data_IF_364637075926
#
_entry.id   IF_364637075926
#
_cell.length_a   1.000
_cell.length_b   1.000
_cell.length_c   1.000
_cell.angle_alpha   90.00
_cell.angle_beta   90.00
_cell.angle_gamma   90.00
#
_symmetry.space_group_name_H-M   'P 1'
#
loop_
_entity.id
_entity.type
_entity.pdbx_description
1 polymer ?
#
# COMPACT_ATOMS: atom_id res chain seq x y z
N UNK A 1 -26.64 -13.33 -14.14
CA UNK A 1 -26.60 -12.79 -13.36
C UNK A 1 -26.10 -11.34 -13.58
N UNK A 2 -26.55 -9.70 -13.92
CA UNK A 2 -25.24 -8.89 -14.13
C UNK A 2 -24.79 -8.68 -12.69
N UNK A 3 -25.39 -8.49 -11.40
CA UNK A 3 -24.43 -8.61 -9.97
C UNK A 3 -23.91 -9.47 -10.06
N UNK A 4 -23.74 -10.64 -10.31
CA UNK A 4 -22.73 -11.90 -10.17
C UNK A 4 -21.60 -11.29 -11.22
N UNK A 5 -21.47 -11.09 -12.32
CA UNK A 5 -20.87 -10.66 -13.35
C UNK A 5 -19.85 -9.23 -12.85
N UNK A 6 -20.84 -8.21 -12.56
CA UNK A 6 -20.25 -7.56 -11.80
C UNK A 6 -19.20 -7.63 -10.27
N UNK A 7 -19.60 -8.58 -9.89
CA UNK A 7 -18.30 -8.91 -8.59
C UNK A 7 -17.30 -9.30 -9.22
N UNK A 8 -17.82 -10.71 -9.63
CA UNK A 8 -16.11 -11.42 -10.60
C UNK A 8 -15.54 -10.34 -11.08
N UNK A 9 -15.79 -9.86 -11.92
CA UNK A 9 -15.09 -8.83 -12.62
C UNK A 9 -14.36 -7.81 -11.29
N UNK A 10 -14.92 -7.31 -10.32
CA UNK A 10 -14.47 -6.73 -9.41
C UNK A 10 -13.51 -7.35 -8.95
N UNK A 11 -13.63 -8.61 -8.42
CA UNK A 11 -12.58 -9.43 -8.04
C UNK A 11 -11.51 -9.58 -8.87
N UNK A 12 -11.57 -9.97 -9.48
CA UNK A 12 -10.22 -10.01 -11.17
C UNK A 12 -9.35 -8.97 -10.89
N UNK A 13 -10.64 -7.23 -11.44
CA UNK A 13 -9.83 -6.04 -11.02
C UNK A 13 -8.96 -5.76 -10.20
N UNK A 14 -9.37 -6.19 -8.85
CA UNK A 14 -8.68 -6.28 -7.50
C UNK A 14 -7.20 -6.98 -7.27
N UNK A 15 -7.75 -8.09 -7.69
CA UNK A 15 -6.43 -9.11 -7.99
C UNK A 15 -5.29 -8.73 -8.84
N UNK A 16 -5.89 -8.18 -10.39
CA UNK A 16 -4.57 -7.61 -10.84
C UNK A 16 -3.90 -6.57 -10.45
N UNK A 17 -4.90 -5.82 -9.71
CA UNK A 17 -4.15 -4.27 -9.28
C UNK A 17 -3.39 -4.74 -8.11
N UNK A 18 -3.45 -5.74 -7.18
CA UNK A 18 -3.06 -6.25 -5.74
C UNK A 18 -1.48 -6.55 -6.53
N UNK A 19 -1.34 -7.60 -7.70
CA UNK A 19 -0.60 -8.15 -8.47
C UNK A 19 0.82 -7.26 -8.92
N UNK A 20 -0.12 -6.21 -9.94
CA UNK A 20 0.43 -5.23 -10.70
C UNK A 20 1.49 -4.64 -9.54
N UNK A 21 0.78 -3.70 -8.71
CA UNK A 21 1.57 -3.29 -7.51
C UNK A 21 2.24 -4.03 -6.99
N UNK A 22 2.49 -5.05 -6.36
CA UNK A 22 3.55 -5.85 -5.46
C UNK A 22 4.33 -6.28 -6.47
N UNK A 23 4.49 -6.15 -7.78
CA UNK A 23 5.60 -6.61 -8.68
C UNK A 23 5.99 -5.60 -9.00
N UNK A 24 5.24 -4.34 -8.73
CA UNK A 24 6.09 -3.33 -9.40
C UNK A 24 7.40 -2.86 -8.71
N UNK A 25 7.77 -2.99 -7.06
CA UNK A 25 8.45 -2.90 -6.08
C UNK A 25 9.14 -3.26 -6.62
N UNK A 26 9.69 -4.60 -7.60
CA UNK A 26 11.19 -5.13 -7.66
C UNK A 26 11.21 -5.27 -9.47
N UNK A 27 10.13 -4.98 -9.80
CA UNK A 27 10.10 -5.65 -11.63
C UNK A 27 9.65 -4.04 -12.81
N UNK A 28 9.99 -3.75 -13.91
CA UNK A 28 9.41 -2.67 -14.07
C UNK A 28 8.11 -2.76 -14.62
N UNK A 29 7.54 -1.45 -15.28
CA UNK A 29 6.15 -1.46 -15.75
C UNK A 29 5.29 -2.44 -16.26
N UNK A 30 6.24 -2.83 -17.47
CA UNK A 30 5.55 -3.91 -18.48
C UNK A 30 6.00 -5.33 -17.99
N UNK A 31 6.60 -5.56 -16.81
CA UNK A 31 6.80 -7.21 -16.53
C UNK A 31 5.91 -7.42 -15.30
N UNK A 32 5.84 -6.14 -14.47
CA UNK A 32 4.45 -5.50 -13.35
C UNK A 32 3.31 -6.05 -14.17
N UNK A 33 3.06 -5.34 -15.28
CA UNK A 33 1.54 -5.65 -15.51
C UNK A 33 1.47 -6.97 -16.73
N UNK A 34 2.31 -7.90 -16.76
CA UNK A 34 2.11 -8.99 -17.12
C UNK A 34 2.41 -10.12 -16.43
N UNK A 35 2.62 -9.58 -15.17
CA UNK A 35 2.69 -10.85 -14.26
C UNK A 35 0.64 -10.87 -13.49
N UNK A 36 0.48 -9.32 -14.11
CA UNK A 36 -0.72 -9.19 -13.62
C UNK A 36 -2.12 -10.07 -14.88
N UNK A 37 -1.58 -9.50 -15.79
CA UNK A 37 -2.11 -10.45 -16.59
C UNK A 37 -2.27 -11.73 -16.83
N UNK A 38 -1.33 -12.74 -15.95
CA UNK A 38 -1.16 -13.54 -15.98
C UNK A 38 -1.87 -14.09 -15.08
N UNK A 39 -2.50 -13.63 -13.71
CA UNK A 39 -3.60 -14.01 -13.07
C UNK A 39 -5.25 -13.72 -13.22
N UNK A 40 -5.08 -12.67 -14.24
CA UNK A 40 -6.32 -12.57 -14.99
C UNK A 40 -6.93 -13.66 -15.97
N UNK A 41 -5.92 -13.99 -17.00
CA UNK A 41 -5.65 -15.43 -17.27
C UNK A 41 -6.55 -16.35 -16.85
N UNK A 42 -6.10 -17.11 -15.87
CA UNK A 42 -6.00 -18.28 -14.66
C UNK A 42 -7.33 -17.66 -14.46
N UNK A 43 -7.78 -16.49 -13.63
CA UNK A 43 -8.84 -16.24 -13.50
C UNK A 43 -10.35 -16.04 -14.24
N UNK A 44 -10.36 -15.30 -15.37
CA UNK A 44 -11.23 -15.57 -16.42
C UNK A 44 -10.53 -15.40 -17.68
N UNK A 45 -10.46 -16.81 -18.11
CA UNK A 45 -10.02 -17.40 -19.06
C UNK A 45 -10.49 -16.73 -20.25
N UNK A 46 -9.53 -15.37 -21.20
CA UNK A 46 -10.22 -15.10 -22.73
C UNK A 46 -11.11 -16.30 -23.64
N UNK A 47 -10.62 -17.52 -23.80
CA UNK A 47 -11.94 -18.53 -24.21
C UNK A 47 -13.52 -18.53 -23.90
N UNK A 48 -13.49 -17.88 -22.56
CA UNK A 48 -14.68 -18.30 -22.18
C UNK A 48 -15.23 -16.94 -22.27
N UNK A 49 -14.39 -15.31 -21.28
CA UNK A 49 -15.13 -13.95 -21.02
C UNK A 49 -14.32 -13.35 -21.95
N UNK A 50 -13.95 -13.70 -22.66
CA UNK A 50 -13.06 -12.45 -23.75
C UNK A 50 -12.08 -11.88 -22.92
N UNK A 51 -11.58 -11.09 -23.66
CA UNK A 51 -10.83 -10.31 -23.10
C UNK A 51 -11.38 -9.08 -22.20
N UNK A 52 -11.19 -8.97 -21.26
CA UNK A 52 -11.61 -8.54 -19.69
C UNK A 52 -10.76 -7.26 -19.24
N UNK A 53 -9.26 -7.64 -19.63
CA UNK A 53 -8.29 -6.93 -19.29
C UNK A 53 -7.17 -7.06 -20.46
N UNK A 54 -6.72 -5.92 -20.11
CA UNK A 54 -5.14 -5.39 -20.88
C UNK A 54 -4.11 -4.23 -20.42
N UNK A 55 -2.96 -4.62 -21.22
CA UNK A 55 -1.97 -3.93 -20.97
C UNK A 55 -1.89 -2.29 -20.61
N UNK A 56 -3.13 -2.01 -21.19
CA UNK A 56 -3.65 -0.47 -21.47
C UNK A 56 -4.51 0.22 -20.32
N UNK A 57 -5.12 -0.68 -19.67
CA UNK A 57 -6.12 -1.27 -18.69
C UNK A 57 -5.18 -1.15 -17.43
N UNK A 58 -4.31 -1.36 -17.56
CA UNK A 58 -3.41 -1.22 -15.78
C UNK A 58 -2.59 -0.22 -15.99
N UNK A 59 -2.81 0.85 -15.10
CA UNK A 59 -2.35 2.38 -15.01
C UNK A 59 -1.42 2.36 -13.69
N UNK A 60 0.40 2.41 -13.65
CA UNK A 60 0.70 3.09 -12.37
C UNK A 60 0.33 4.71 -12.40
N UNK A 61 0.96 4.92 -11.44
CA UNK A 61 0.47 7.18 -10.88
C UNK A 61 0.96 6.65 -9.18
N UNK A 62 0.15 7.74 -8.83
CA UNK A 62 0.24 8.56 -7.29
C UNK A 62 -1.21 8.44 -7.13
N UNK A 63 -1.80 8.48 -5.58
CA UNK A 63 -3.09 8.50 -5.05
C UNK A 63 -2.93 9.31 -4.43
N UNK A 64 -3.33 10.69 -4.73
CA UNK A 64 -3.67 11.96 -3.42
C UNK A 64 -4.67 11.71 -2.93
N UNK A 65 -4.63 11.92 -1.22
CA UNK A 65 -5.23 11.49 -0.15
C UNK A 65 -6.35 12.63 -0.09
N UNK A 66 -5.89 13.85 -0.60
CA UNK A 66 -6.05 15.02 -0.69
C UNK A 66 -7.89 15.34 -0.87
N UNK A 67 -7.17 15.18 -2.17
CA UNK A 67 -8.59 15.42 -3.39
C UNK A 67 -9.00 13.78 -3.51
N UNK A 68 -8.34 12.84 -2.74
CA UNK A 68 -9.01 11.51 -3.55
C UNK A 68 -9.51 11.01 -4.92
N UNK A 69 -7.88 11.54 -5.50
CA UNK A 69 -8.12 11.26 -7.09
C UNK A 69 -6.72 10.70 -7.45
N UNK A 70 -6.76 9.83 -8.88
CA UNK A 70 -5.48 9.25 -9.03
C UNK A 70 -4.74 10.03 -10.13
N UNK A 71 -3.71 10.44 -9.72
CA UNK A 71 -2.91 10.94 -10.67
C UNK A 71 -1.88 10.06 -11.34
N UNK A 72 -1.68 10.33 -13.09
CA UNK A 72 -1.19 8.48 -13.42
C UNK A 72 0.24 9.10 -13.77
N UNK A 73 1.08 8.56 -13.47
CA UNK A 73 2.34 8.66 -13.47
C UNK A 73 3.12 7.19 -14.36
N UNK A 74 3.02 6.93 -15.32
CA UNK A 74 3.93 5.93 -15.95
C UNK A 74 5.06 4.99 -14.89
N UNK A 75 5.83 6.09 -14.72
CA UNK A 75 7.31 5.82 -13.78
C UNK A 75 7.03 5.95 -12.12
N UNK A 76 5.67 5.79 -11.98
CA UNK A 76 5.07 5.93 -10.50
C UNK A 76 5.26 3.85 -9.95
N UNK A 77 5.35 3.78 -8.77
CA UNK A 77 5.66 2.69 -7.76
C UNK A 77 4.77 2.34 -6.72
N UNK A 78 4.06 3.45 -6.36
CA UNK A 78 3.14 4.15 -5.08
C UNK A 78 2.04 3.47 -5.18
N UNK A 79 1.29 3.36 -6.63
CA UNK A 79 -0.18 3.12 -6.85
C UNK A 79 -0.51 2.63 -8.13
N UNK A 80 -1.53 2.03 -8.35
CA UNK A 80 -1.78 1.27 -9.33
C UNK A 80 -3.63 1.79 -9.63
N UNK A 81 -4.19 1.82 -11.21
CA UNK A 81 -5.06 1.89 -10.93
C UNK A 81 -5.13 0.95 -12.15
N UNK A 82 -6.79 -0.08 -12.24
CA UNK A 82 -6.76 -1.21 -13.06
C UNK A 82 -8.18 -1.13 -13.31
N UNK A 83 -8.68 -1.09 -14.91
CA UNK A 83 -10.32 -1.14 -15.03
C UNK A 83 -10.43 -2.52 -16.09
N UNK A 84 -11.43 -2.85 -15.23
CA UNK A 84 -11.72 -4.53 -16.11
C UNK A 84 -12.63 -4.02 -16.83
N UNK A 85 -13.33 -4.47 -17.81
CA UNK A 85 -14.55 -4.69 -18.29
C UNK A 85 -15.27 -5.78 -19.22
N UNK A 86 -16.21 -5.63 -19.61
CA UNK A 86 -17.42 -6.46 -20.69
C UNK A 86 -18.01 -5.61 -21.16
N UNK A 87 -17.56 -5.19 -22.34
CA UNK A 87 -18.21 -4.66 -23.34
C UNK A 87 -18.62 -4.91 -24.77
N UNK A 88 -19.94 -4.54 -24.91
CA UNK A 88 -20.27 -4.93 -26.52
C UNK A 88 -19.29 -4.72 -27.70
N UNK A 89 -18.37 -3.43 -27.26
CA UNK A 89 -17.17 -3.16 -28.35
C UNK A 89 -16.48 -4.32 -28.48
N UNK A 90 -16.46 -4.89 -27.17
CA UNK A 90 -15.12 -5.85 -26.95
C UNK A 90 -15.92 -7.80 -27.31
N UNK A 91 -16.51 -7.62 -27.87
CA UNK A 91 -17.65 -8.83 -28.27
C UNK A 91 -17.10 -9.40 -26.94
N UNK A 92 -17.29 -9.22 -25.89
CA UNK A 92 -17.08 -9.91 -24.14
C UNK A 92 -18.32 -9.61 -23.33
N UNK A 93 -19.53 -9.00 -23.86
CA UNK A 93 -20.47 -8.54 -23.01
C UNK A 93 -21.19 -8.96 -22.33
N UNK A 94 -22.25 -9.24 -21.28
CA UNK A 94 -22.90 -10.17 -20.21
C UNK A 94 -24.54 -9.96 -20.96
N UNK A 95 -24.22 -11.48 -21.64
CA UNK A 95 -26.08 -11.84 -21.73
C UNK A 95 -26.51 -11.30 -21.00
N UNK A 96 -28.15 -10.80 -21.40
CA UNK A 96 -29.18 -10.11 -20.80
C UNK A 96 -30.16 -11.04 -21.13
N UNK A 97 -30.30 -12.42 -20.54
CA UNK A 97 -31.57 -12.97 -20.75
C UNK A 97 -32.83 -12.99 -20.60
N UNK A 98 -32.95 -12.28 -19.59
CA UNK A 98 -34.44 -11.94 -19.15
C UNK A 98 -34.73 -10.13 -19.86
N UNK A 99 -33.79 -9.57 -20.35
CA UNK A 99 -34.18 -8.35 -20.75
C UNK A 99 -34.50 -8.32 -22.31
N UNK A 100 -34.01 -9.40 -23.36
CA UNK A 100 -34.54 -9.70 -24.54
C UNK A 100 -35.94 -9.79 -25.12
N UNK A 101 -36.69 -9.35 -24.27
CA UNK A 101 -38.15 -9.32 -24.50
C UNK A 101 -38.52 -8.11 -24.39
N UNK A 102 -37.29 -6.84 -23.70
CA UNK A 102 -37.80 -5.62 -23.77
C UNK A 102 -36.80 -4.81 -25.00
N UNK A 103 -36.08 -5.66 -25.81
CA UNK A 103 -35.50 -5.27 -26.39
C UNK A 103 -33.82 -4.83 -25.98
N UNK A 104 -33.74 -5.36 -25.05
CA UNK A 104 -32.03 -5.24 -24.77
C UNK A 104 -31.38 -7.08 -24.22
N UNK A 105 -30.23 -7.19 -24.98
CA UNK A 105 -30.07 -8.36 -25.35
C UNK A 105 -28.95 -8.63 -23.96
N UNK A 106 -27.91 -7.26 -24.20
CA UNK A 106 -26.63 -7.48 -23.59
C UNK A 106 -26.79 -6.41 -22.29
N UNK A 107 -25.40 -6.51 -21.63
CA UNK A 107 -25.06 -5.13 -20.74
C UNK A 107 -23.77 -5.34 -21.03
N UNK A 108 -23.42 -4.03 -20.88
CA UNK A 108 -21.79 -3.87 -20.36
C UNK A 108 -21.74 -3.37 -18.82
N UNK A 109 -20.70 -3.80 -18.53
CA UNK A 109 -20.52 -3.88 -17.13
C UNK A 109 -18.85 -3.02 -17.15
N UNK A 110 -18.06 -2.75 -16.45
CA UNK A 110 -16.78 -1.96 -16.15
C UNK A 110 -16.86 -1.81 -14.48
N UNK A 111 -15.77 -1.82 -14.17
CA UNK A 111 -15.25 -1.85 -12.77
C UNK A 111 -13.59 -1.31 -12.90
N UNK A 112 -13.62 -0.51 -11.71
CA UNK A 112 -11.82 0.13 -11.17
C UNK A 112 -11.40 -0.77 -10.28
N UNK A 113 -10.43 -0.77 -9.61
CA UNK A 113 -9.78 -0.76 -8.87
C UNK A 113 -8.56 -0.29 -8.02
N UNK A 114 -8.37 0.82 -7.56
CA UNK A 114 -7.48 1.46 -7.18
C UNK A 114 -6.47 1.06 -5.77
N UNK A 115 -5.26 0.59 -6.09
CA UNK A 115 -4.43 -0.12 -5.04
C UNK A 115 -3.28 1.41 -4.46
N UNK A 116 -2.92 1.45 -4.01
CA UNK A 116 -1.97 2.40 -2.90
C UNK A 116 -1.01 1.42 -2.03
N UNK A 117 0.53 1.72 -2.47
CA UNK A 117 1.36 1.10 -1.25
C UNK A 117 0.87 2.03 0.14
N UNK A 118 0.80 1.95 1.18
CA UNK A 118 0.35 2.34 2.57
C UNK A 118 2.32 2.69 2.76
N UNK A 119 2.69 4.05 2.63
CA UNK A 119 4.08 4.28 3.36
C UNK A 119 3.88 5.18 4.12
N UNK A 120 4.02 3.80 5.27
CA UNK A 120 3.64 4.96 6.35
C UNK A 120 4.77 5.78 6.81
N UNK A 121 4.43 7.07 7.28
CA UNK A 121 5.91 7.93 7.90
C UNK A 121 7.03 7.78 8.73
N UNK A 122 6.65 6.32 9.32
CA UNK A 122 7.78 5.57 9.62
C UNK A 122 8.48 5.31 8.69
N UNK A 123 8.85 5.55 7.78
CA UNK A 123 9.83 4.82 6.74
C UNK A 123 10.94 6.28 6.42
N UNK A 124 10.29 7.57 6.78
CA UNK A 124 11.09 8.84 6.71
C UNK A 124 11.93 8.87 8.12
N UNK A 125 10.61 9.08 8.98
CA UNK A 125 10.94 9.90 10.30
C UNK A 125 10.61 9.01 11.85
N UNK A 126 11.45 8.24 12.42
CA UNK A 126 11.00 7.10 13.19
C UNK A 126 11.49 6.06 13.84
N UNK A 127 10.45 5.15 14.12
CA UNK A 127 11.11 3.84 14.66
C UNK A 127 10.31 3.19 14.49
N UNK A 128 11.14 1.76 13.38
CA UNK A 128 10.71 0.55 13.23
C UNK A 128 11.07 -1.12 13.87
N UNK A 129 10.37 -1.35 14.48
CA UNK A 129 10.82 -2.91 14.86
C UNK A 129 9.90 -4.05 14.71
N UNK A 130 10.84 -5.03 14.44
CA UNK A 130 9.86 -6.38 14.87
C UNK A 130 9.42 -6.89 15.75
N UNK A 131 10.63 -6.71 16.95
CA UNK A 131 10.12 -6.83 18.30
C UNK A 131 9.94 -5.77 18.86
N UNK A 132 9.47 -5.84 20.38
CA UNK A 132 8.97 -4.58 21.35
C UNK A 132 9.92 -2.86 21.07
N UNK A 133 9.20 -1.78 20.72
CA UNK A 133 9.82 -0.83 20.47
C UNK A 133 9.33 -0.53 22.39
N UNK A 134 10.50 -0.47 23.03
CA UNK A 134 10.31 0.13 24.57
C UNK A 134 10.34 2.25 24.71
N UNK A 135 9.64 2.47 25.25
CA UNK A 135 9.98 4.29 25.00
C UNK A 135 10.07 4.93 26.82
N UNK A 136 11.26 5.33 26.98
CA UNK A 136 11.19 5.64 28.54
C UNK A 136 10.74 7.25 28.36
N UNK A 137 10.47 7.75 29.93
CA UNK A 137 10.11 8.79 29.84
C UNK A 137 10.44 10.19 29.50
N UNK A 138 9.83 11.25 29.10
CA UNK A 138 9.48 12.55 29.19
C UNK A 138 10.56 12.81 27.53
N UNK A 139 9.78 12.16 26.78
CA UNK A 139 9.77 12.50 24.65
C UNK A 139 9.20 13.53 24.57
N UNK A 140 9.28 13.80 23.61
CA UNK A 140 8.34 14.51 23.16
C UNK A 140 8.48 14.03 21.58
N UNK A 141 7.65 13.89 20.79
CA UNK A 141 7.49 13.59 19.33
C UNK A 141 6.56 14.27 18.66
N UNK A 142 7.06 14.74 16.99
CA UNK A 142 6.64 16.24 16.50
C UNK A 142 6.75 15.57 15.07
N UNK A 143 6.27 16.66 14.21
CA UNK A 143 6.69 16.65 12.39
C UNK A 143 6.35 15.11 12.06
N UNK A 144 5.16 14.47 12.38
CA UNK A 144 4.56 13.71 12.11
C UNK A 144 5.40 11.94 12.19
N UNK A 145 6.27 12.12 13.05
CA UNK A 145 7.35 11.26 13.70
C UNK A 145 6.27 9.97 13.87
N UNK A 146 7.61 8.83 13.50
CA UNK A 146 6.13 7.55 13.67
C UNK A 146 7.18 6.50 14.36
N UNK A 147 6.49 5.86 15.14
CA UNK A 147 6.71 4.91 16.05
C UNK A 147 5.66 3.33 15.77
N UNK A 148 6.42 2.37 14.76
CA UNK A 148 5.92 1.27 14.83
C UNK A 148 6.72 -0.06 14.89
N UNK A 149 5.97 -1.30 15.83
CA UNK A 149 6.72 -2.22 16.41
C UNK A 149 5.50 -3.42 15.32
N UNK A 150 5.87 -4.21 14.70
CA UNK A 150 5.53 -5.78 14.21
C UNK A 150 5.06 -6.70 15.55
N UNK A 151 5.38 -5.80 17.06
CA UNK A 151 4.54 -7.13 17.89
C UNK A 151 3.46 -6.22 18.97
N UNK A 152 4.55 -4.82 19.84
CA UNK A 152 3.79 -4.26 20.38
C UNK A 152 4.66 -2.81 20.84
N UNK A 153 4.15 -2.03 21.38
CA UNK A 153 4.84 -0.60 21.95
C UNK A 153 4.62 -0.73 23.30
N UNK A 154 5.74 -0.66 24.08
CA UNK A 154 5.56 -0.52 25.41
C UNK A 154 6.31 1.05 25.55
N UNK A 155 5.97 1.92 26.79
CA UNK A 155 6.04 3.40 27.06
C UNK A 155 6.02 3.28 28.91
N UNK A 156 6.93 4.64 28.73
CA UNK A 156 6.82 5.04 30.68
C UNK A 156 5.89 6.63 30.38
N UNK A 157 5.55 7.03 31.43
CA UNK A 157 4.64 8.26 31.44
C UNK A 157 5.41 9.58 31.40
N UNK A 158 4.68 10.72 30.62
CA UNK A 158 5.41 11.74 30.41
C UNK A 158 5.66 11.88 29.10
N UNK A 159 5.86 11.18 27.66
CA UNK A 159 5.56 11.54 26.77
C UNK A 159 4.78 12.35 26.46
N UNK A 160 5.11 12.96 24.96
CA UNK A 160 4.15 13.92 24.25
C UNK A 160 4.09 13.78 22.90
N UNK A 161 3.02 13.87 22.28
CA UNK A 161 2.49 13.45 20.54
C UNK A 161 1.98 14.52 20.37
N UNK A 162 2.61 14.89 19.59
CA UNK A 162 1.99 16.19 18.31
C UNK A 162 0.73 15.63 17.17
N UNK A 163 -0.11 16.36 17.28
CA UNK A 163 -1.03 16.16 16.14
C UNK A 163 -0.17 15.54 14.93
N UNK A 164 -0.51 14.73 14.33
CA UNK A 164 0.32 13.62 13.11
C UNK A 164 1.25 13.36 13.02
N UNK A 165 1.58 12.70 14.80
CA UNK A 165 2.67 11.52 15.06
C UNK A 165 1.64 10.40 15.30
N UNK A 166 2.43 9.57 14.54
CA UNK A 166 1.73 7.70 15.25
C UNK A 166 2.51 7.11 15.76
N UNK A 167 2.36 5.99 16.55
CA UNK A 167 1.38 4.97 16.96
C UNK A 167 1.27 3.88 16.70
N UNK A 168 1.87 2.73 16.65
CA UNK A 168 1.40 1.67 15.33
C UNK A 168 1.85 1.06 15.89
N UNK A 169 0.69 -0.54 15.85
CA UNK A 169 1.03 -2.22 16.50
C UNK A 169 0.09 -2.78 15.42
N UNK A 170 0.37 -4.04 15.25
CA UNK A 170 -0.96 -4.72 14.50
C UNK A 170 -1.92 -5.00 15.47
N UNK A 171 -1.75 -5.44 16.70
CA UNK A 171 -3.17 -5.03 17.90
C UNK A 171 -2.93 -4.07 18.47
N UNK A 172 -3.41 -2.59 18.76
CA UNK A 172 -3.33 -1.71 19.49
C UNK A 172 -3.84 -2.18 20.69
N UNK A 173 -4.34 -3.06 21.19
CA UNK A 173 -4.73 -3.58 22.67
C UNK A 173 -3.27 -3.96 23.24
N UNK A 174 -2.59 -4.34 22.47
CA UNK A 174 -0.94 -5.00 23.51
C UNK A 174 -0.32 -3.92 23.78
N UNK A 175 -0.62 -2.56 23.88
CA UNK A 175 -0.36 -1.53 24.29
C UNK A 175 0.62 -1.65 25.81
N UNK A 176 1.51 -1.59 25.92
CA UNK A 176 2.21 -1.55 27.52
C UNK A 176 2.13 0.04 27.73
N UNK A 177 1.63 0.08 28.91
CA UNK A 177 1.62 1.28 29.63
C UNK A 177 1.32 1.47 31.26
N UNK A 178 1.91 2.17 31.96
CA UNK A 178 1.66 2.35 33.56
C UNK A 178 0.23 2.47 33.55
N UNK A 179 -0.20 2.24 34.65
CA UNK A 179 -1.11 2.37 34.95
C UNK A 179 -2.12 3.85 34.32
N UNK A 180 -1.23 5.09 35.07
CA UNK A 180 -1.39 5.96 34.73
C UNK A 180 -0.98 6.86 33.33
N UNK A 181 -0.95 5.80 32.12
CA UNK A 181 0.42 5.97 31.16
C UNK A 181 -1.43 6.60 30.09
N UNK A 182 -2.07 6.68 29.71
CA UNK A 182 -3.18 7.35 28.90
C UNK A 182 -3.09 8.70 29.44
N UNK A 183 -3.66 9.01 30.93
CA UNK A 183 -3.37 10.21 31.15
C UNK A 183 -2.22 11.21 31.54
N UNK A 184 -0.91 10.38 31.58
CA UNK A 184 0.44 10.98 31.42
C UNK A 184 1.29 10.93 30.22
N UNK A 185 0.68 10.54 29.29
CA UNK A 185 1.01 10.39 27.98
C UNK A 185 0.07 11.33 26.75
N UNK A 186 0.19 12.56 26.51
CA UNK A 186 -0.39 14.12 26.24
C UNK A 186 -0.59 13.13 24.83
N UNK A 187 -1.45 12.90 23.76
CA UNK A 187 -1.76 12.83 22.59
C UNK A 187 -1.74 11.40 22.19
N UNK A 188 -1.13 10.61 23.14
CA UNK A 188 -1.14 9.61 22.74
C UNK A 188 -2.24 8.76 21.88
N UNK A 189 -3.54 8.93 22.82
CA UNK A 189 -4.77 8.42 22.53
C UNK A 189 -5.21 8.90 20.80
N UNK A 190 -4.65 9.96 20.38
CA UNK A 190 -4.94 10.49 18.95
C UNK A 190 -3.53 10.18 18.02
N UNK A 191 -3.01 9.23 18.37
CA UNK A 191 -1.44 9.27 17.52
C UNK A 191 -2.00 7.59 17.15
N UNK A 192 -2.28 6.95 18.34
CA UNK A 192 -2.35 5.34 17.99
C UNK A 192 -3.33 4.88 17.12
N UNK A 193 -2.39 4.02 16.36
CA UNK A 193 -3.39 3.33 14.75
C UNK A 193 -2.90 2.19 15.14
N UNK A 194 -3.85 0.98 14.70
CA UNK A 194 -3.97 -0.13 15.04
C UNK A 194 -4.02 -0.70 13.26
N UNK A 195 -2.91 -1.26 13.17
CA UNK A 195 -2.32 -1.69 11.83
C UNK A 195 -2.94 -3.44 11.59
N UNK A 196 -3.59 -4.00 10.77
CA UNK A 196 -3.48 -5.11 10.68
C UNK A 196 -2.66 -5.91 9.25
N UNK A 197 -1.19 -5.23 9.17
CA UNK A 197 -0.15 -5.29 8.70
C UNK A 197 1.03 -5.04 9.53
N UNK A 198 1.57 -5.92 9.14
CA UNK A 198 3.70 -6.51 9.65
C UNK A 198 4.45 -5.67 8.34
N UNK A 199 5.24 -4.54 9.18
CA UNK A 199 5.97 -4.49 8.17
C UNK A 199 6.99 -4.63 6.97
N UNK A 200 7.24 -5.53 6.06
CA UNK A 200 7.93 -6.29 5.59
C UNK A 200 9.24 -5.75 5.40
N UNK A 201 9.26 -4.39 5.46
CA UNK A 201 10.68 -3.65 4.85
C UNK A 201 12.09 -3.90 5.89
N UNK A 202 11.82 -4.80 7.03
CA UNK A 202 12.44 -5.28 7.98
C UNK A 202 13.52 -6.40 7.35
N UNK A 203 12.45 -7.37 6.58
CA UNK A 203 13.03 -8.34 5.41
C UNK A 203 14.35 -8.03 4.68
N UNK A 204 14.15 -6.76 4.44
CA UNK A 204 14.91 -5.99 3.16
C UNK A 204 16.10 -5.24 4.01
N UNK A 205 16.13 -5.08 5.13
CA UNK A 205 17.34 -4.05 5.82
C UNK A 205 18.50 -4.32 5.42
N UNK A 206 18.80 -6.00 4.93
CA UNK A 206 20.62 -5.98 4.69
C UNK A 206 20.77 -5.64 3.18
N UNK A 207 19.85 -6.16 2.38
CA UNK A 207 19.36 -5.10 0.51
C UNK A 207 19.53 -3.91 1.14
N UNK A 208 18.88 -2.58 1.85
CA UNK A 208 19.17 -1.51 1.77
C UNK A 208 20.38 -0.87 1.94
N UNK A 209 20.92 -1.70 3.41
CA UNK A 209 22.32 -1.57 3.51
C UNK A 209 23.34 -1.76 2.54
N UNK A 210 23.17 -2.67 1.94
CA UNK A 210 24.01 -3.00 0.69
C UNK A 210 23.83 -2.03 -0.38
N UNK A 211 22.76 -1.35 -0.41
CA UNK A 211 22.27 -0.66 -1.47
C UNK A 211 22.68 0.61 -1.54
N UNK A 212 22.82 0.99 0.13
CA UNK A 212 23.28 2.40 0.80
C UNK A 212 24.95 1.98 0.81
N UNK A 213 25.52 1.75 0.64
CA UNK A 213 26.89 1.26 0.08
C UNK A 213 27.81 1.53 -0.83
N UNK A 214 27.02 0.58 -1.52
CA UNK A 214 26.95 0.82 -3.40
C UNK A 214 26.64 2.07 -3.86
N UNK A 215 25.83 2.81 -3.00
CA UNK A 215 25.25 4.54 -3.31
C UNK A 215 24.34 4.23 -4.54
N UNK A 216 23.17 2.75 -3.95
CA UNK A 216 22.32 3.14 -4.74
C UNK A 216 20.93 3.99 -4.51
N UNK A 217 21.13 4.66 -5.72
CA UNK A 217 19.66 6.01 -5.55
C UNK A 217 18.34 5.66 -4.71
N UNK A 218 17.84 3.99 -5.04
CA UNK A 218 16.46 4.07 -4.33
C UNK A 218 16.15 4.33 -2.84
N UNK A 219 17.05 3.84 -2.29
CA UNK A 219 17.05 3.72 -0.64
C UNK A 219 17.85 5.58 -0.17
N UNK A 220 18.62 6.00 -1.01
CA UNK A 220 19.68 7.35 -0.33
C UNK A 220 18.76 8.74 -0.92
N UNK A 221 18.80 8.77 0.77
CA UNK A 221 17.59 10.28 0.87
C UNK A 221 18.80 11.38 0.50
N UNK A 222 17.62 12.70 -0.79
CA UNK A 222 18.62 13.06 -1.50
C UNK A 222 19.93 14.30 -0.71
N UNK A 223 19.33 14.11 0.33
CA UNK A 223 20.30 15.22 1.38
C UNK A 223 21.61 14.17 1.74
N UNK A 224 22.02 12.98 1.90
CA UNK A 224 22.64 12.35 1.53
C UNK A 224 23.69 12.65 0.36
N UNK A 225 24.70 13.73 0.69
CA UNK A 225 25.94 13.48 -0.56
C UNK A 225 27.07 12.78 -0.46
N UNK A 226 27.38 12.22 0.42
CA UNK A 226 28.64 11.93 0.65
C UNK A 226 28.16 10.40 1.35
N UNK A 227 28.94 9.17 0.80
CA UNK A 227 28.62 8.11 0.45
C UNK A 227 30.12 7.55 1.29
N UNK A 228 30.82 6.37 2.05
CA UNK A 228 32.26 5.99 2.61
C UNK A 228 32.56 6.19 3.42
N UNK A 229 32.10 7.21 3.97
CA UNK A 229 32.67 7.67 5.54
C UNK A 229 32.66 7.09 6.37
N UNK A 230 33.23 6.07 6.86
CA UNK A 230 33.53 5.36 8.00
C UNK A 230 33.95 5.82 9.60
N UNK A 231 33.87 5.88 10.23
CA UNK A 231 34.49 5.84 11.53
C UNK A 231 34.11 7.43 11.85
N UNK A 232 33.62 8.21 11.30
CA UNK A 232 33.01 9.76 12.07
C UNK A 232 32.61 9.84 13.95
N UNK A 233 32.95 10.31 14.17
CA UNK A 233 32.62 10.48 15.62
C UNK A 233 31.60 11.85 15.73
N UNK A 234 30.44 11.90 15.73
CA UNK A 234 29.00 12.75 15.96
C UNK A 234 29.51 13.71 16.82
N UNK A 235 30.05 14.95 16.97
CA UNK A 235 30.77 15.37 18.04
C UNK A 235 29.18 16.69 17.55
#
# INVERSE_FOLDING_TARGET
>A
NLIAARSQLQIVADAAAHAALYNRDTMDADEAKNAALSIVADMMPAAKFGDVLTANDIVFGHWDYASSEFEVDPDGTESVMVRASRLAENDNSVAALLTQFIGRSEWNVAVNAVYTTYSPTCFREGFVAEGVVDIQSNNGFSNGFCIHSNSYVSMNNNNFFEPGTIVSMPDSSLIDLPNSGWEKNEGLAAALREGAYRLRIINKLEEIIESLKVNDSRYRPAYVTKTGVFNRSLS
#
